data_IF_767960184647
#
_entry.id   IF_767960184647
#
_cell.length_a   1.000
_cell.length_b   1.000
_cell.length_c   1.000
_cell.angle_alpha   90.00
_cell.angle_beta   90.00
_cell.angle_gamma   90.00
#
_symmetry.space_group_name_H-M   'P 1'
#
loop_
_entity.id
_entity.type
_entity.pdbx_description
1 polymer ?
#
# COMPACT_ATOMS: atom_id res chain seq x y z
N UNK A 1 -24.67 -26.43 25.03
CA UNK A 1 -24.11 -25.57 25.31
C UNK A 1 -23.02 -25.68 23.86
N UNK A 2 -23.30 -24.97 22.77
CA UNK A 2 -22.32 -25.00 21.91
C UNK A 2 -21.17 -23.82 21.57
N UNK A 3 -20.27 -24.25 21.66
CA UNK A 3 -18.82 -23.65 21.03
C UNK A 3 -19.37 -23.11 19.69
N UNK A 4 -19.50 -22.33 19.12
CA UNK A 4 -19.65 -22.10 17.74
C UNK A 4 -17.84 -21.41 17.24
N UNK A 5 -17.48 -22.36 16.30
CA UNK A 5 -16.13 -22.73 15.59
C UNK A 5 -15.71 -20.87 15.23
N UNK A 6 -14.92 -20.56 15.93
CA UNK A 6 -14.30 -19.30 14.77
C UNK A 6 -13.41 -19.81 14.14
N UNK A 7 -13.95 -20.39 13.10
CA UNK A 7 -12.90 -20.31 11.77
C UNK A 7 -12.40 -18.92 11.41
N UNK A 8 -11.13 -18.59 11.71
CA UNK A 8 -10.57 -17.40 11.30
C UNK A 8 -10.62 -18.37 9.48
N UNK A 9 -11.06 -17.06 8.83
CA UNK A 9 -11.12 -16.84 7.61
C UNK A 9 -9.96 -16.90 7.26
N UNK A 10 -8.68 -17.76 6.58
CA UNK A 10 -7.78 -17.48 6.26
C UNK A 10 -8.13 -17.49 4.20
N UNK A 11 -8.40 -16.15 4.48
CA UNK A 11 -8.42 -15.77 3.65
C UNK A 11 -6.49 -15.44 2.92
N UNK A 12 -6.48 -15.98 2.33
CA UNK A 12 -4.61 -15.68 1.95
C UNK A 12 -4.71 -14.29 1.24
N UNK A 13 -4.46 -13.71 2.24
CA UNK A 13 -3.61 -12.28 1.42
C UNK A 13 -3.25 -12.81 -0.16
N UNK A 14 -4.10 -12.70 -1.14
CA UNK A 14 -3.54 -13.06 -2.65
C UNK A 14 -3.46 -11.98 -3.42
N UNK A 15 -1.83 -11.51 -2.93
CA UNK A 15 -1.30 -10.71 -3.56
C UNK A 15 -1.24 -11.39 -4.97
N UNK A 16 -2.01 -10.54 -5.63
CA UNK A 16 -2.44 -10.98 -7.18
C UNK A 16 -1.22 -10.96 -7.82
N UNK A 17 -0.16 -12.30 -8.33
CA UNK A 17 0.84 -12.51 -8.54
C UNK A 17 0.42 -12.38 -9.99
N UNK A 18 0.41 -10.88 -10.81
CA UNK A 18 0.28 -10.86 -12.14
C UNK A 18 1.48 -10.76 -13.11
N UNK A 19 1.67 -12.11 -13.42
CA UNK A 19 2.78 -12.59 -13.80
C UNK A 19 3.69 -11.81 -15.07
N UNK A 20 5.18 -11.81 -14.48
CA UNK A 20 5.33 -11.09 -15.76
C UNK A 20 5.41 -9.72 -16.24
N UNK A 21 4.84 -9.16 -15.87
CA UNK A 21 4.46 -7.56 -16.53
C UNK A 21 5.11 -6.15 -16.42
N UNK A 22 5.90 -5.99 -17.72
CA UNK A 22 6.23 -4.88 -17.70
C UNK A 22 5.05 -3.54 -17.25
N UNK A 23 6.22 -2.78 -16.76
CA UNK A 23 5.43 -1.59 -15.56
C UNK A 23 4.04 -1.65 -16.27
N UNK A 24 3.53 -1.17 -14.92
CA UNK A 24 1.89 -1.06 -14.83
C UNK A 24 1.26 -0.35 -13.77
N UNK A 25 0.38 0.76 -14.32
CA UNK A 25 0.06 1.72 -13.26
C UNK A 25 -1.62 1.07 -13.14
N UNK A 26 -1.13 1.07 -11.53
CA UNK A 26 -2.51 0.32 -10.68
C UNK A 26 -2.91 1.16 -9.66
N UNK A 27 -4.67 1.01 -9.61
CA UNK A 27 -5.61 1.93 -8.22
C UNK A 27 -5.30 1.64 -7.01
N UNK A 28 -5.13 1.83 -6.24
CA UNK A 28 -5.68 0.62 -4.35
C UNK A 28 -5.77 1.61 -3.56
N UNK A 29 -7.30 1.28 -2.81
CA UNK A 29 -7.31 1.76 -1.73
C UNK A 29 -6.34 1.31 -0.43
N UNK A 30 -5.82 2.66 0.16
CA UNK A 30 -4.61 2.15 1.41
C UNK A 30 -5.28 2.36 2.53
N UNK A 31 -4.46 1.46 3.54
CA UNK A 31 -4.48 1.12 5.20
C UNK A 31 -3.01 1.26 5.29
N UNK A 32 -2.95 2.62 6.39
CA UNK A 32 -2.42 2.86 7.28
C UNK A 32 -2.39 2.71 8.86
N UNK A 33 -1.04 1.76 8.81
CA UNK A 33 -1.30 1.43 10.41
C UNK A 33 -2.83 0.18 11.22
N UNK A 34 -3.41 0.05 10.01
CA UNK A 34 -4.89 -0.59 10.14
C UNK A 34 -5.87 0.48 10.11
N UNK A 35 -5.54 1.59 9.40
CA UNK A 35 -6.54 2.55 9.63
C UNK A 35 -6.67 2.76 7.83
N UNK A 36 -7.85 2.38 7.49
CA UNK A 36 -8.37 2.67 5.89
C UNK A 36 -8.23 4.35 5.75
N UNK A 37 -7.98 4.72 4.48
CA UNK A 37 -7.66 6.32 4.02
C UNK A 37 -9.21 6.37 3.72
N UNK A 38 -9.58 5.23 2.80
CA UNK A 38 -10.76 5.80 1.37
C UNK A 38 -10.32 6.46 0.91
N UNK A 39 -8.94 6.59 0.32
CA UNK A 39 -8.66 6.97 -1.31
C UNK A 39 -7.81 5.78 -1.85
N UNK A 40 -8.28 6.58 -2.90
CA UNK A 40 -7.90 5.61 -4.02
C UNK A 40 -6.78 6.14 -4.48
N UNK A 41 -5.13 5.75 -4.72
CA UNK A 41 -3.81 6.14 -4.72
C UNK A 41 -3.42 5.48 -6.18
N UNK A 42 -2.82 6.18 -7.03
CA UNK A 42 -2.32 5.12 -8.24
C UNK A 42 -0.84 4.80 -7.79
N UNK A 43 -0.42 3.64 -8.02
CA UNK A 43 0.76 3.13 -7.56
C UNK A 43 1.63 2.37 -9.09
N UNK A 44 2.23 2.51 -9.64
CA UNK A 44 3.27 2.22 -10.12
C UNK A 44 3.50 0.60 -10.05
N UNK A 45 3.77 -0.66 -10.33
CA UNK A 45 3.98 -1.99 -10.09
C UNK A 45 4.96 -2.04 -11.05
N UNK A 46 6.39 -2.34 -10.62
CA UNK A 46 7.21 -2.78 -11.37
C UNK A 46 8.14 -3.41 -10.73
N UNK A 47 7.54 -5.13 -10.96
CA UNK A 47 8.56 -6.43 -10.92
C UNK A 47 8.03 -6.53 -9.08
N UNK A 48 6.95 -6.67 -9.03
CA UNK A 48 6.26 -6.89 -7.42
C UNK A 48 6.62 -5.70 -6.85
N UNK A 49 7.14 -4.33 -6.98
CA UNK A 49 7.46 -3.43 -6.14
C UNK A 49 6.35 -2.33 -6.40
N UNK A 50 5.90 -1.52 -5.52
CA UNK A 50 4.81 -0.41 -5.70
C UNK A 50 5.22 1.07 -5.56
N UNK A 51 5.51 1.38 -6.53
CA UNK A 51 6.22 3.04 -5.95
C UNK A 51 4.93 4.07 -6.40
N UNK A 52 4.83 5.38 -5.83
CA UNK A 52 3.90 6.24 -6.06
C UNK A 52 4.81 7.30 -5.43
N UNK A 53 4.12 8.73 -6.00
CA UNK A 53 4.79 10.24 -5.83
C UNK A 53 4.42 10.33 -4.25
N UNK A 54 5.72 11.24 -4.34
CA UNK A 54 5.88 11.56 -3.01
C UNK A 54 4.19 12.56 -2.44
N UNK A 55 3.71 13.09 -3.42
CA UNK A 55 2.68 13.53 -2.81
C UNK A 55 1.17 13.08 -3.02
N UNK A 56 1.34 11.87 -3.73
CA UNK A 56 -0.15 11.13 -3.54
C UNK A 56 0.49 9.97 -2.02
N UNK A 57 1.42 10.34 -2.02
CA UNK A 57 2.16 9.49 -0.25
C UNK A 57 1.44 10.39 0.63
N UNK A 58 1.99 11.57 0.27
CA UNK A 58 1.15 13.00 1.24
C UNK A 58 0.22 13.21 1.64
N UNK A 59 -0.71 12.81 0.77
CA UNK A 59 -2.25 13.12 0.51
C UNK A 59 -3.09 12.17 1.41
N UNK A 60 -2.16 10.82 1.81
CA UNK A 60 -2.56 9.50 2.88
C UNK A 60 -1.80 9.57 4.18
N UNK A 61 -1.44 10.72 4.18
CA UNK A 61 -0.72 11.07 5.69
C UNK A 61 0.57 10.69 6.26
N UNK A 62 1.33 10.21 4.69
CA UNK A 62 3.01 9.71 4.96
C UNK A 62 3.91 10.69 5.10
N UNK A 63 4.51 11.28 5.69
CA UNK A 63 5.78 12.22 5.69
C UNK A 63 6.48 11.69 4.92
N UNK A 64 6.55 12.45 4.13
CA UNK A 64 7.96 11.74 2.67
C UNK A 64 8.88 13.12 2.93
N UNK A 65 10.23 12.66 3.41
CA UNK A 65 10.92 14.23 3.12
C UNK A 65 11.32 15.02 1.95
N UNK A 66 11.20 15.93 1.75
CA UNK A 66 11.58 16.50 0.54
C UNK A 66 12.63 16.09 0.46
N UNK A 67 13.62 16.13 -0.75
CA UNK A 67 15.10 16.04 -1.62
C UNK A 67 15.82 17.02 -0.60
N UNK A 68 16.01 17.96 -0.09
CA UNK A 68 16.48 18.80 1.10
C UNK A 68 16.53 17.95 2.85
N UNK A 69 15.53 16.80 2.58
CA UNK A 69 15.25 16.67 4.05
C UNK A 69 16.30 14.96 4.13
N UNK A 70 17.12 14.41 2.99
CA UNK A 70 18.27 13.90 3.31
C UNK A 70 19.51 14.25 3.66
N UNK A 71 19.86 15.64 3.20
CA UNK A 71 20.94 16.55 3.61
C UNK A 71 20.50 16.75 5.57
N UNK A 72 21.17 16.75 6.09
CA UNK A 72 21.09 17.03 7.61
C UNK A 72 19.72 18.06 8.15
N UNK A 73 19.17 17.76 8.68
CA UNK A 73 18.68 18.38 9.65
C UNK A 73 19.09 19.40 11.01
N UNK A 74 20.09 20.01 10.99
CA UNK A 74 20.91 20.70 12.15
C UNK A 74 19.96 20.07 13.12
#
# INVERSE_FOLDING_TARGET
MSCAMAQAADVPDQLVSFGDLAERDVFLEVSINGANTSQLLRFRDAQGRLSASADALRSIGIDVPGPDGAAGRP
#
